data_IF_765703833821
#
_entry.id   IF_765703833821
#
_cell.length_a   1.000
_cell.length_b   1.000
_cell.length_c   1.000
_cell.angle_alpha   90.00
_cell.angle_beta   90.00
_cell.angle_gamma   90.00
#
_symmetry.space_group_name_H-M   'P 1'
#
loop_
_entity.id
_entity.type
_entity.pdbx_description
1 polymer ?
#
# COMPACT_ATOMS: atom_id res chain seq x y z
N UNK A 1 -8.70 -0.66 10.83
CA UNK A 1 -8.16 -1.09 10.12
C UNK A 1 -9.35 -0.72 8.79
N UNK A 2 -8.61 -0.15 7.30
CA UNK A 2 -9.19 0.10 6.36
C UNK A 2 -9.50 -0.50 5.55
N UNK A 3 -10.50 -1.18 4.75
CA UNK A 3 -10.55 -2.04 3.39
C UNK A 3 -10.05 -0.95 2.10
N UNK A 4 -9.32 -0.95 1.42
CA UNK A 4 -8.57 -0.17 0.31
C UNK A 4 -9.01 -1.03 -1.18
N UNK A 5 -8.77 -0.46 -1.87
CA UNK A 5 -8.34 -1.26 -3.75
C UNK A 5 -7.47 -0.38 -3.67
N UNK A 6 -6.41 -1.07 -4.62
CA UNK A 6 -5.07 -0.85 -5.01
C UNK A 6 -5.40 -1.14 -6.54
N UNK A 7 -4.66 0.27 -7.10
CA UNK A 7 -5.18 0.19 -8.56
C UNK A 7 -3.33 0.57 -8.88
N UNK A 8 -2.87 0.07 -9.96
CA UNK A 8 -1.01 0.28 -10.36
C UNK A 8 -1.79 1.19 -11.36
N UNK A 9 -0.97 2.25 -11.64
CA UNK A 9 -0.64 3.37 -12.37
C UNK A 9 0.63 2.78 -13.92
N UNK A 10 -0.08 2.19 -14.51
CA UNK A 10 1.14 2.12 -15.49
C UNK A 10 1.08 2.51 -16.73
N UNK A 11 2.49 3.55 -17.10
CA UNK A 11 2.17 4.02 -18.15
C UNK A 11 1.10 5.62 -17.94
N UNK A 12 0.40 5.58 -19.38
CA UNK A 12 -1.31 5.65 -19.05
C UNK A 12 -2.78 5.21 -18.32
N UNK A 13 -1.97 3.41 -18.51
CA UNK A 13 -3.21 3.08 -18.00
C UNK A 13 -3.39 3.11 -16.52
N UNK A 14 -4.44 2.76 -16.10
CA UNK A 14 -4.99 1.98 -14.64
C UNK A 14 -4.98 0.54 -14.47
N UNK A 15 -4.34 0.20 -13.67
CA UNK A 15 -4.42 -1.78 -13.51
C UNK A 15 -5.42 -1.74 -12.13
N UNK A 16 -6.11 -2.51 -11.92
CA UNK A 16 -6.71 -3.22 -10.40
C UNK A 16 -5.90 -4.13 -10.11
N UNK A 17 -5.36 -4.24 -9.06
CA UNK A 17 -5.15 -4.95 -8.13
C UNK A 17 -5.80 -5.67 -7.34
N UNK A 18 -5.58 -5.90 -6.31
CA UNK A 18 -6.12 -6.55 -5.15
C UNK A 18 -6.98 -5.32 -4.03
N UNK A 19 -8.00 -5.85 -3.39
CA UNK A 19 -8.48 -5.42 -2.39
C UNK A 19 -7.53 -5.68 -0.83
N UNK A 20 -6.91 -4.65 -0.09
CA UNK A 20 -6.56 -5.05 0.96
C UNK A 20 -6.70 -4.59 2.01
N UNK A 21 -6.36 -4.88 3.59
CA UNK A 21 -6.76 -4.23 4.66
C UNK A 21 -4.94 -3.44 4.97
N UNK A 22 -5.60 -2.47 5.40
CA UNK A 22 -4.82 -1.68 5.92
C UNK A 22 -4.77 -1.05 7.55
N UNK A 23 -3.92 -1.02 8.37
CA UNK A 23 -4.14 -0.76 9.79
C UNK A 23 -4.27 1.05 10.12
N UNK A 24 -3.95 1.86 9.36
CA UNK A 24 -3.57 3.56 8.83
C UNK A 24 -3.47 3.56 7.58
N UNK A 25 -4.32 4.43 7.30
CA UNK A 25 -4.57 4.84 5.32
C UNK A 25 -3.64 5.67 4.95
N UNK A 26 -2.66 5.36 4.15
CA UNK A 26 -1.44 5.75 3.80
C UNK A 26 -1.90 7.43 3.01
N UNK A 27 -0.75 8.05 2.64
CA UNK A 27 -0.84 9.36 2.23
C UNK A 27 -0.12 8.99 1.22
N UNK A 28 -0.32 10.25 -0.08
CA UNK A 28 0.42 10.26 -0.64
C UNK A 28 1.90 11.04 -0.90
N UNK A 29 2.84 9.88 -1.33
CA UNK A 29 4.40 10.25 -1.09
C UNK A 29 4.84 9.44 -0.20
N UNK A 30 3.97 8.25 0.21
CA UNK A 30 4.11 6.92 1.04
C UNK A 30 4.77 6.07 0.10
N UNK A 31 5.56 4.69 1.12
CA UNK A 31 5.30 3.84 0.31
C UNK A 31 4.54 2.55 0.94
N UNK A 32 4.10 1.42 0.20
CA UNK A 32 3.07 0.83 0.80
C UNK A 32 4.19 -0.80 0.86
N UNK A 33 4.11 -1.76 1.17
CA UNK A 33 4.29 -3.26 0.52
C UNK A 33 3.29 -3.81 0.36
N UNK A 34 3.17 -4.05 -0.65
CA UNK A 34 2.05 -5.06 -1.39
C UNK A 34 1.94 -6.58 -0.86
N UNK A 35 0.97 -7.44 -0.66
CA UNK A 35 1.05 -8.65 -0.18
C UNK A 35 1.88 -9.55 -1.66
N UNK A 36 2.77 -9.32 -2.61
CA UNK A 36 3.66 -9.57 -3.61
C UNK A 36 4.62 -9.39 -3.28
N UNK A 37 5.13 -8.56 -2.41
CA UNK A 37 6.48 -8.65 -0.87
C UNK A 37 7.19 -7.20 -2.21
N UNK A 38 6.55 -6.73 -3.10
CA UNK A 38 6.84 -5.43 -3.74
C UNK A 38 6.44 -3.67 -3.23
N UNK A 39 7.58 -3.28 -2.64
CA UNK A 39 7.08 -1.89 -2.30
C UNK A 39 6.27 -1.24 -3.48
N UNK A 40 5.74 -0.09 -3.32
CA UNK A 40 5.26 0.61 -4.03
C UNK A 40 4.19 1.83 -3.64
N UNK A 41 4.85 2.75 -4.61
CA UNK A 41 4.96 4.52 -4.12
C UNK A 41 3.40 5.03 -4.51
N UNK A 42 2.85 5.55 -3.32
CA UNK A 42 1.35 5.75 -3.53
C UNK A 42 1.71 7.48 -3.75
N UNK A 43 0.76 7.57 -4.92
CA UNK A 43 0.63 8.69 -5.99
C UNK A 43 -0.61 9.72 -5.55
N UNK A 44 -1.68 8.57 -5.12
CA UNK A 44 -2.94 9.33 -4.96
C UNK A 44 -3.84 8.06 -3.66
N UNK A 45 -4.20 8.90 -2.88
CA UNK A 45 -5.20 8.53 -2.27
C UNK A 45 -6.72 9.35 -2.43
N UNK A 46 -8.04 8.41 -2.66
CA UNK A 46 -8.98 8.81 -3.66
C UNK A 46 -10.11 8.16 -2.84
N UNK A 47 -10.63 9.02 -1.31
CA UNK A 47 -11.96 8.57 -0.94
C UNK A 47 -13.27 8.74 -1.19
N UNK A 48 -14.16 8.31 -1.62
CA UNK A 48 -15.28 8.53 -1.73
C UNK A 48 -16.20 8.98 -0.94
N UNK A 49 -16.63 10.32 -0.96
CA UNK A 49 -17.99 11.01 -0.11
C UNK A 49 -19.11 10.46 0.10
N UNK A 50 -19.85 9.87 0.88
CA UNK A 50 -21.25 9.20 0.94
C UNK A 50 -21.02 7.52 1.30
N UNK A 51 -20.17 7.22 0.47
CA UNK A 51 -19.77 5.24 0.33
C UNK A 51 -19.87 5.24 1.72
N UNK A 52 -20.55 4.31 2.25
CA UNK A 52 -21.12 3.75 3.64
C UNK A 52 -20.79 2.28 3.42
N UNK A 53 -19.13 1.64 3.41
CA UNK A 53 -19.11 0.59 3.06
C UNK A 53 -18.81 -0.45 4.14
N UNK A 54 -20.10 -1.25 4.57
CA UNK A 54 -20.50 -2.32 5.23
C UNK A 54 -19.97 -3.74 4.63
N UNK A 55 -19.69 -3.51 3.27
CA UNK A 55 -19.30 -4.42 2.28
C UNK A 55 -17.98 -4.77 1.26
N UNK A 56 -17.96 -3.05 1.61
CA UNK A 56 -16.71 -2.26 0.18
C UNK A 56 -15.32 -2.18 0.25
N UNK A 57 -14.61 -1.63 -0.27
CA UNK A 57 -13.82 -1.07 -0.16
C UNK A 57 -14.49 0.63 -0.10
N UNK A 58 -13.64 1.62 0.55
CA UNK A 58 -14.10 2.93 0.72
C UNK A 58 -12.93 4.16 -0.16
N UNK A 59 -12.15 3.71 -0.13
CA UNK A 59 -11.14 4.10 -0.77
C UNK A 59 -9.97 3.25 -1.55
N UNK A 60 -9.68 4.14 -3.13
CA UNK A 60 -8.43 3.90 -4.08
C UNK A 60 -7.36 4.74 -3.40
N UNK A 61 -6.31 3.28 -3.39
CA UNK A 61 -4.96 3.64 -3.80
C UNK A 61 -4.51 3.52 -4.84
N UNK A 62 -4.13 4.76 -5.76
CA UNK A 62 -3.86 4.85 -6.56
C UNK A 62 -1.66 4.63 -6.44
N UNK A 63 -0.89 3.72 -7.17
CA UNK A 63 0.24 3.39 -6.92
C UNK A 63 1.17 3.29 -7.95
N UNK A 64 2.30 3.51 -8.08
CA UNK A 64 3.46 3.00 -9.30
C UNK A 64 4.64 1.72 -8.47
N UNK A 65 5.25 1.24 -9.03
CA UNK A 65 6.07 0.20 -9.05
C UNK A 65 6.99 0.92 -8.18
N UNK A 66 8.00 1.09 -7.05
CA UNK A 66 8.85 1.40 -6.61
C UNK A 66 10.47 1.70 -7.39
N UNK A 67 10.83 3.02 -8.07
CA UNK A 67 11.94 3.67 -8.50
C UNK A 67 12.62 2.05 -8.29
N UNK A 68 13.23 1.57 -9.14
CA UNK A 68 14.48 0.54 -9.42
C UNK A 68 15.52 0.64 -8.08
N UNK A 69 16.27 1.98 -8.34
CA UNK A 69 17.14 2.31 -7.22
C UNK A 69 16.87 2.32 -6.10
N UNK A 70 15.25 3.07 -5.75
CA UNK A 70 14.50 3.43 -4.70
C UNK A 70 15.31 2.27 -3.53
N UNK A 71 15.77 3.20 -2.35
CA UNK A 71 16.36 2.48 -1.30
C UNK A 71 14.92 1.66 -0.71
N UNK A 72 13.59 2.12 -0.90
CA UNK A 72 13.20 1.11 -0.39
C UNK A 72 12.52 -0.35 -0.67
N UNK A 73 13.40 -0.51 -1.82
CA UNK A 73 13.64 -1.66 -2.90
C UNK A 73 14.51 -2.59 -1.59
N UNK A 74 15.23 -1.82 -1.16
CA UNK A 74 16.39 -3.07 0.01
C UNK A 74 15.90 -2.22 1.23
N UNK A 75 14.73 -1.97 1.41
CA UNK A 75 14.07 -1.70 3.25
C UNK A 75 14.92 -0.97 3.95
N UNK A 76 15.93 0.05 3.30
CA UNK A 76 16.88 0.79 4.10
C UNK A 76 17.65 -0.42 4.88
N UNK A 77 18.08 -1.41 4.47
CA UNK A 77 18.66 -2.77 5.32
C UNK A 77 17.99 -3.43 6.51
N UNK A 78 16.90 -2.97 6.53
CA UNK A 78 15.63 -3.64 7.48
C UNK A 78 15.20 -5.24 7.08
N UNK A 79 15.48 -5.78 8.12
CA UNK A 79 14.89 -7.19 7.96
C UNK A 79 13.39 -7.36 8.61
N UNK A 80 12.53 -6.71 7.60
CA UNK A 80 10.89 -6.38 8.40
C UNK A 80 10.46 -7.89 9.36
N UNK A 81 10.97 -9.13 9.06
CA UNK A 81 10.62 -10.17 10.09
C UNK A 81 11.21 -9.98 11.12
N UNK A 82 12.39 -9.57 11.01
CA UNK A 82 13.10 -9.63 12.08
C UNK A 82 12.48 -7.88 13.26
N UNK A 83 12.80 -6.74 12.38
CA UNK A 83 12.77 -5.26 12.91
C UNK A 83 11.32 -5.14 13.41
N UNK A 84 9.94 -5.47 12.06
CA UNK A 84 9.01 -5.18 12.66
C UNK A 84 7.97 -5.85 13.25
N UNK A 85 9.00 -7.23 13.73
CA UNK A 85 7.86 -8.20 14.34
C UNK A 85 8.68 -7.82 15.72
N UNK A 86 7.11 -7.17 16.40
CA UNK A 86 7.16 -7.42 18.30
C UNK A 86 7.37 -8.63 18.91
N UNK A 87 8.24 -9.10 18.42
CA UNK A 87 8.88 -10.34 19.78
C UNK A 87 8.81 -9.83 20.55
N UNK A 88 7.83 -9.56 21.82
CA UNK A 88 7.71 -10.40 22.85
C UNK A 88 7.53 -11.60 23.09
N UNK A 89 8.21 -12.17 23.29
CA UNK A 89 8.93 -13.61 23.76
C UNK A 89 9.38 -13.36 25.13
N UNK A 90 8.45 -13.17 25.57
CA UNK A 90 8.87 -13.71 27.26
C UNK A 90 10.02 -14.87 27.40
#
# INVERSE_FOLDING_TARGET
>A
MYKVLIVLHDGDDYIRMNKVFVENMPVAGQYIIHSDGLPYYVEEVTSFVGYVSSKGATTILVVHPAPKDAPVNNLYGMDIERDMDDSNND
#
